data_IF_064070549989
#
_entry.id   IF_064070549989
#
_cell.length_a   1.000
_cell.length_b   1.000
_cell.length_c   1.000
_cell.angle_alpha   90.00
_cell.angle_beta   90.00
_cell.angle_gamma   90.00
#
_symmetry.space_group_name_H-M   'P 1'
#
loop_
_entity.id
_entity.type
_entity.pdbx_description
1 polymer ?
#
# COMPACT_ATOMS: atom_id res chain seq x y z
N UNK A 1 -0.24 4.25 -4.25
CA UNK A 1 0.20 4.65 -6.32
C UNK A 1 -0.10 3.57 -6.91
N UNK A 2 -0.48 4.04 -8.17
CA UNK A 2 -0.79 3.14 -9.63
C UNK A 2 0.49 2.96 -9.87
N UNK A 3 0.76 1.59 -10.40
CA UNK A 3 2.11 1.30 -11.33
C UNK A 3 1.70 0.85 -12.87
N UNK A 4 1.53 1.54 -14.22
CA UNK A 4 0.90 1.17 -15.03
C UNK A 4 1.72 0.25 -15.54
N UNK A 5 2.18 -1.02 -15.43
CA UNK A 5 2.90 -1.83 -16.15
C UNK A 5 2.40 -3.33 -15.85
N UNK A 6 2.28 -4.06 -16.73
CA UNK A 6 2.08 -5.67 -16.79
C UNK A 6 0.80 -5.76 -16.42
N UNK A 7 0.03 -6.44 -15.63
CA UNK A 7 -1.10 -6.45 -14.68
C UNK A 7 -1.89 -5.44 -13.77
N UNK A 8 -0.69 -4.10 -14.24
CA UNK A 8 -1.41 -2.88 -13.20
C UNK A 8 -1.43 -3.01 -11.65
N UNK A 9 -0.14 -2.87 -11.21
CA UNK A 9 0.52 -3.04 -10.01
C UNK A 9 -0.47 -1.80 -8.92
N UNK A 10 -0.52 -2.07 -7.97
CA UNK A 10 -0.67 -0.75 -6.33
C UNK A 10 0.03 -1.50 -5.72
N UNK A 11 0.57 -0.17 -5.08
CA UNK A 11 1.53 0.12 -3.90
C UNK A 11 1.02 0.56 -3.05
N UNK A 12 0.59 0.35 -2.46
CA UNK A 12 -0.01 0.74 -0.42
C UNK A 12 1.24 1.50 0.51
N UNK A 13 1.27 2.60 0.83
CA UNK A 13 1.90 3.46 1.52
C UNK A 13 1.31 4.59 2.52
N UNK A 14 2.17 4.44 3.73
CA UNK A 14 1.88 5.87 4.34
C UNK A 14 2.58 6.83 4.57
N UNK A 15 2.48 8.34 4.77
CA UNK A 15 3.72 9.28 4.76
C UNK A 15 3.90 9.67 6.40
N UNK A 16 4.76 9.33 6.88
CA UNK A 16 5.63 10.22 7.73
C UNK A 16 6.14 11.27 8.20
N UNK A 17 5.56 12.08 8.43
CA UNK A 17 6.24 13.55 8.55
C UNK A 17 5.91 14.11 7.31
N UNK A 18 7.00 15.07 6.59
CA UNK A 18 7.00 15.06 5.60
C UNK A 18 8.01 14.82 4.17
N UNK A 19 8.76 13.91 4.47
CA UNK A 19 9.15 13.52 3.64
C UNK A 19 9.48 11.86 3.86
N UNK A 20 9.12 10.83 4.70
CA UNK A 20 9.14 9.63 4.76
C UNK A 20 7.72 9.07 4.00
N UNK A 21 8.34 8.07 3.46
CA UNK A 21 7.06 6.93 2.83
C UNK A 21 7.63 5.52 3.33
N UNK A 22 6.13 5.12 4.01
CA UNK A 22 6.42 3.84 4.47
C UNK A 22 5.85 2.86 3.43
N UNK A 23 6.47 2.03 2.61
CA UNK A 23 5.99 1.08 2.25
C UNK A 23 5.35 -0.19 2.90
N UNK A 24 3.89 -0.49 2.49
CA UNK A 24 3.39 -1.36 3.27
C UNK A 24 3.21 -2.56 2.75
N UNK A 25 2.31 -2.82 1.36
CA UNK A 25 2.46 -3.33 0.66
C UNK A 25 2.11 -3.15 -0.66
N UNK A 26 2.28 -4.16 -1.59
CA UNK A 26 1.97 -4.35 -2.89
C UNK A 26 1.52 -5.65 -3.69
N UNK A 27 0.66 -5.22 -4.79
CA UNK A 27 0.07 -6.06 -5.41
C UNK A 27 -0.78 -5.90 -6.47
N UNK A 28 -1.26 -6.45 -7.48
CA UNK A 28 -1.89 -5.78 -8.97
C UNK A 28 -3.27 -5.85 -9.01
N UNK A 29 -4.10 -5.74 -9.71
CA UNK A 29 -5.86 -5.35 -9.60
C UNK A 29 -6.63 -6.66 -9.19
N UNK A 30 -5.76 -7.69 -9.58
CA UNK A 30 -6.46 -8.76 -9.01
C UNK A 30 -6.84 -9.63 -7.45
N UNK A 31 -5.69 -8.80 -6.86
CA UNK A 31 -5.62 -8.85 -4.79
C UNK A 31 -6.17 -7.55 -4.72
N UNK A 32 -6.33 -6.23 -5.48
CA UNK A 32 -6.66 -5.26 -4.66
C UNK A 32 -7.51 -4.60 -3.30
N UNK A 33 -8.59 -5.67 -3.28
CA UNK A 33 -9.41 -5.65 -2.15
C UNK A 33 -9.00 -6.31 -1.11
N UNK A 34 -7.90 -7.59 -1.13
CA UNK A 34 -7.68 -8.06 0.14
C UNK A 34 -6.35 -7.22 0.58
N UNK A 35 -5.48 -6.10 -0.64
CA UNK A 35 -4.27 -5.84 -0.04
C UNK A 35 -4.51 -4.06 0.03
N UNK A 36 -5.65 -3.29 0.29
CA UNK A 36 -6.69 -2.72 0.74
C UNK A 36 -6.61 -2.96 2.23
N UNK A 37 -7.05 -3.66 2.30
CA UNK A 37 -7.62 -4.13 3.84
C UNK A 37 -6.22 -4.41 4.71
N UNK A 38 -5.33 -5.51 4.34
CA UNK A 38 -3.58 -5.26 4.48
C UNK A 38 -3.30 -4.26 4.83
N UNK A 39 -3.06 -3.52 3.83
CA UNK A 39 -2.77 -1.99 4.41
C UNK A 39 -3.26 -0.88 5.22
N UNK A 40 -4.16 -0.85 5.36
CA UNK A 40 -5.09 -0.99 6.65
C UNK A 40 -4.58 -1.17 7.85
N UNK A 41 -4.61 -2.03 7.70
CA UNK A 41 -4.16 -3.12 9.19
C UNK A 41 -2.63 -2.81 9.17
N UNK A 42 -2.09 -3.07 8.67
CA UNK A 42 -0.35 -2.52 8.96
C UNK A 42 -0.18 -1.10 9.06
N UNK A 43 -1.18 -0.02 8.64
CA UNK A 43 -0.78 1.47 9.16
C UNK A 43 -1.18 1.38 10.61
N UNK A 44 -2.27 0.59 11.14
CA UNK A 44 -3.00 0.85 12.10
C UNK A 44 -1.55 0.41 13.32
N UNK A 45 -0.86 -1.32 12.84
CA UNK A 45 0.05 -1.28 13.99
C UNK A 45 1.25 -0.69 13.76
N UNK A 46 1.47 0.42 12.58
CA UNK A 46 2.30 0.90 13.03
C UNK A 46 2.18 2.60 13.52
N UNK A 47 1.25 2.85 13.79
CA UNK A 47 0.93 3.65 14.88
C UNK A 47 0.98 3.67 16.31
N UNK A 48 0.70 2.31 16.93
CA UNK A 48 1.03 2.53 17.64
C UNK A 48 2.90 1.83 18.19
#
# INVERSE_FOLDING_TARGET
MKVDFGPGYRIYYVRRAEIVYVLLCGGDKSTQKKDIKRALQMARELKE
#
